data_IF_398325412473
#
_entry.id   IF_398325412473
#
_cell.length_a   1.000
_cell.length_b   1.000
_cell.length_c   1.000
_cell.angle_alpha   90.00
_cell.angle_beta   90.00
_cell.angle_gamma   90.00
#
_symmetry.space_group_name_H-M   'P 1'
#
loop_
_entity.id
_entity.type
_entity.pdbx_description
1 polymer ?
#
# COMPACT_ATOMS: atom_id res chain seq x y z
N UNK A 1 20.26 2.00 13.57
CA UNK A 1 21.34 0.12 13.90
C UNK A 1 21.64 -0.09 15.23
N UNK A 2 22.99 0.83 15.41
CA UNK A 2 23.44 1.52 16.48
C UNK A 2 22.63 1.86 17.86
N UNK A 3 21.93 2.91 17.67
CA UNK A 3 20.52 2.75 18.42
C UNK A 3 19.75 2.12 19.03
N UNK A 4 19.02 1.03 18.27
CA UNK A 4 18.26 -0.07 18.34
C UNK A 4 19.60 -1.11 19.27
N UNK A 5 20.29 -0.96 18.88
CA UNK A 5 21.51 -2.21 19.82
C UNK A 5 21.67 -1.43 21.00
N UNK A 6 22.01 -0.23 21.25
CA UNK A 6 22.14 0.96 22.72
C UNK A 6 21.21 0.03 23.51
N UNK A 7 20.00 0.14 23.22
CA UNK A 7 18.60 0.08 23.79
C UNK A 7 18.12 -1.88 24.19
N UNK A 8 18.93 -2.28 23.19
CA UNK A 8 19.43 -3.94 23.40
C UNK A 8 20.31 -4.43 24.20
N UNK A 9 21.21 -3.57 24.13
CA UNK A 9 22.16 -3.92 25.24
C UNK A 9 22.31 -3.63 26.88
N UNK A 10 21.33 -2.90 27.02
CA UNK A 10 21.25 -2.53 28.57
C UNK A 10 20.22 -1.57 28.57
N UNK A 11 18.23 -2.65 28.25
CA UNK A 11 17.49 -1.65 28.26
C UNK A 11 16.76 -0.60 29.63
N UNK A 12 16.63 0.49 28.94
CA UNK A 12 16.24 1.54 30.40
C UNK A 12 15.35 1.19 30.87
N UNK A 13 15.73 1.48 32.18
CA UNK A 13 14.63 0.80 33.16
C UNK A 13 14.23 2.00 34.08
N UNK A 14 14.84 2.96 33.97
CA UNK A 14 14.11 4.18 35.42
C UNK A 14 13.86 5.39 33.94
N UNK A 15 13.07 6.31 34.78
CA UNK A 15 12.84 7.71 34.39
C UNK A 15 14.63 8.36 34.02
N UNK A 16 15.47 8.22 35.26
CA UNK A 16 16.69 9.16 34.84
C UNK A 16 17.81 7.99 33.34
N UNK A 17 17.61 7.25 33.02
CA UNK A 17 17.65 6.05 32.10
C UNK A 17 17.45 6.61 30.59
N UNK A 18 16.13 7.12 30.57
CA UNK A 18 15.60 7.41 29.49
C UNK A 18 16.33 8.98 29.39
N UNK A 19 15.79 10.09 30.65
CA UNK A 19 16.31 11.20 30.28
C UNK A 19 17.52 11.50 29.93
N UNK A 20 18.92 10.53 30.44
CA UNK A 20 20.30 10.72 29.80
C UNK A 20 20.44 10.33 28.05
N UNK A 21 19.36 9.81 27.67
CA UNK A 21 19.28 9.05 26.62
C UNK A 21 18.72 10.02 25.43
N UNK A 22 17.90 10.96 25.61
CA UNK A 22 17.28 11.48 25.00
C UNK A 22 18.12 13.22 24.88
N UNK A 23 19.20 13.43 26.02
CA UNK A 23 19.89 14.48 25.77
C UNK A 23 20.76 13.89 25.20
N UNK A 24 21.48 12.72 24.95
CA UNK A 24 22.73 11.71 24.37
C UNK A 24 22.28 11.81 22.70
N UNK A 25 20.85 11.56 22.26
CA UNK A 25 20.32 11.00 21.16
C UNK A 25 18.43 12.00 20.74
N UNK A 26 18.32 13.46 20.94
CA UNK A 26 17.33 13.78 20.61
C UNK A 26 16.84 13.85 19.44
N UNK A 27 17.30 14.07 18.48
CA UNK A 27 16.69 13.45 17.18
C UNK A 27 16.12 11.98 16.74
N UNK A 28 16.16 11.25 17.84
CA UNK A 28 15.92 9.55 17.23
C UNK A 28 14.81 9.60 17.81
N UNK A 29 13.62 9.41 17.33
CA UNK A 29 12.60 9.17 17.55
C UNK A 29 12.09 7.56 18.20
N UNK A 30 13.09 6.82 17.87
CA UNK A 30 12.93 5.41 18.73
C UNK A 30 13.26 5.92 20.21
N UNK A 31 13.98 6.33 20.55
CA UNK A 31 14.23 6.54 21.87
C UNK A 31 12.76 6.99 23.04
N UNK A 32 12.11 8.21 21.82
CA UNK A 32 11.28 8.73 22.31
C UNK A 32 9.86 7.97 22.51
N UNK A 33 9.76 7.18 21.64
CA UNK A 33 8.35 6.08 21.32
C UNK A 33 9.20 4.85 22.47
N UNK A 34 10.23 4.56 22.83
CA UNK A 34 10.83 3.73 23.76
C UNK A 34 9.78 4.49 25.20
N UNK A 35 10.56 5.58 25.30
CA UNK A 35 10.17 6.10 26.56
C UNK A 35 8.58 6.65 26.74
N UNK A 36 7.95 6.74 25.72
CA UNK A 36 6.67 6.96 26.06
C UNK A 36 5.94 5.60 26.27
N UNK A 37 6.35 4.19 26.17
CA UNK A 37 6.23 2.68 25.78
C UNK A 37 6.32 2.26 27.59
N UNK A 38 6.96 2.87 27.98
CA UNK A 38 7.90 2.71 29.34
C UNK A 38 6.66 3.36 30.19
N UNK A 39 6.40 4.66 29.72
CA UNK A 39 5.11 5.17 30.54
C UNK A 39 3.70 4.46 30.88
N UNK A 40 3.48 3.87 29.48
CA UNK A 40 2.07 3.45 29.29
C UNK A 40 2.36 1.52 30.29
N UNK A 41 3.85 1.25 29.79
CA UNK A 41 3.79 0.20 30.71
C UNK A 41 3.18 0.10 32.42
N UNK A 42 3.52 1.50 32.86
CA UNK A 42 3.85 1.63 34.27
C UNK A 42 2.49 2.94 34.53
N UNK A 43 1.12 2.21 33.39
CA UNK A 43 0.09 2.79 33.50
C UNK A 43 0.13 4.44 33.49
N UNK A 44 1.03 5.10 32.92
CA UNK A 44 1.03 6.74 33.30
C UNK A 44 0.87 7.12 31.89
N UNK A 45 -0.22 6.98 31.42
CA UNK A 45 -0.40 7.39 30.23
C UNK A 45 -0.76 8.99 29.62
N UNK A 46 -0.82 10.03 31.37
CA UNK A 46 -0.65 11.64 30.91
C UNK A 46 0.91 11.91 30.92
N UNK A 47 1.61 10.81 31.65
CA UNK A 47 3.43 11.36 30.90
C UNK A 47 3.64 10.56 30.00
N UNK A 48 3.31 9.97 29.39
CA UNK A 48 3.28 9.19 27.78
C UNK A 48 3.20 10.34 26.86
N UNK A 49 2.38 11.17 27.47
CA UNK A 49 1.47 12.55 26.22
C UNK A 49 2.37 13.35 26.14
N UNK A 50 2.86 14.18 27.71
CA UNK A 50 4.08 14.80 27.50
C UNK A 50 5.37 14.38 27.57
N UNK A 51 5.92 13.44 27.34
CA UNK A 51 7.04 12.80 26.64
C UNK A 51 6.38 13.11 25.06
N UNK A 52 5.60 12.54 24.19
CA UNK A 52 5.33 12.85 22.88
C UNK A 52 5.57 14.64 22.63
N UNK A 53 4.91 15.27 23.47
CA UNK A 53 5.03 16.60 23.31
C UNK A 53 6.17 17.35 23.20
N UNK A 54 7.13 16.74 24.44
CA UNK A 54 8.31 17.44 24.63
C UNK A 54 9.21 16.29 23.31
N UNK A 55 9.25 15.40 22.83
CA UNK A 55 9.98 14.84 21.81
C UNK A 55 9.71 15.95 20.06
N UNK A 56 8.61 16.22 20.11
CA UNK A 56 7.77 16.88 19.41
C UNK A 56 8.41 18.26 19.28
N UNK A 57 8.68 18.71 20.34
CA UNK A 57 9.32 20.43 20.46
C UNK A 57 11.09 19.89 20.30
N UNK A 58 11.80 18.90 20.78
CA UNK A 58 13.30 18.73 21.17
C UNK A 58 13.90 18.26 19.77
N UNK A 59 13.17 17.34 19.22
CA UNK A 59 13.25 16.64 17.82
C UNK A 59 13.48 17.62 16.73
N UNK A 60 14.58 18.09 16.09
CA UNK A 60 14.69 19.33 14.76
C UNK A 60 13.80 19.06 14.00
N UNK A 61 12.90 20.72 13.82
CA UNK A 61 12.01 20.37 12.55
C UNK A 61 12.71 19.89 10.97
N UNK A 62 14.08 19.92 11.08
CA UNK A 62 14.48 18.83 9.67
C UNK A 62 14.49 17.63 9.63
N UNK A 63 14.02 17.12 10.88
CA UNK A 63 13.99 15.70 11.36
C UNK A 63 12.78 15.25 11.17
N UNK A 64 11.66 15.28 9.84
CA UNK A 64 10.47 15.50 9.52
C UNK A 64 10.05 13.84 9.83
N UNK A 65 10.73 13.00 9.55
CA UNK A 65 10.49 11.46 9.76
C UNK A 65 10.60 10.97 10.89
N UNK A 66 11.36 11.56 11.73
CA UNK A 66 11.92 11.70 13.22
C UNK A 66 10.09 11.60 13.86
N UNK A 67 9.68 13.47 13.60
CA UNK A 67 8.96 13.94 14.22
C UNK A 67 7.87 12.89 13.75
N UNK A 68 7.79 12.99 12.66
CA UNK A 68 6.36 11.63 12.45
C UNK A 68 6.09 10.31 13.12
N UNK A 69 7.12 10.03 13.26
CA UNK A 69 7.46 8.19 13.91
C UNK A 69 7.12 8.38 15.19
N UNK A 70 7.47 9.77 15.89
CA UNK A 70 6.84 9.88 17.15
C UNK A 70 5.07 10.77 17.27
N UNK A 71 4.83 11.51 16.54
CA UNK A 71 3.49 11.41 16.12
C UNK A 71 2.65 10.38 15.50
N UNK A 72 2.82 9.37 15.10
CA UNK A 72 2.24 7.73 14.85
C UNK A 72 2.23 7.19 16.27
N UNK A 73 3.39 7.19 16.97
CA UNK A 73 3.26 6.65 18.15
C UNK A 73 2.16 6.97 19.10
N UNK A 74 2.27 8.75 19.22
CA UNK A 74 0.97 9.40 20.34
C UNK A 74 -0.34 8.91 19.08
N UNK A 75 -0.87 9.27 18.04
CA UNK A 75 -1.78 8.96 17.88
C UNK A 75 -2.02 7.18 18.03
N UNK A 76 -1.75 6.61 18.12
CA UNK A 76 -1.51 5.04 18.61
C UNK A 76 -2.14 5.15 19.99
N UNK A 77 -1.33 6.08 20.77
CA UNK A 77 -1.99 5.70 22.48
C UNK A 77 -3.02 6.32 22.27
N UNK A 78 -2.97 7.18 21.92
CA UNK A 78 -4.75 8.29 22.36
C UNK A 78 -5.78 7.11 21.55
N UNK A 79 -5.11 6.30 20.36
CA UNK A 79 -6.59 5.46 19.55
C UNK A 79 -6.57 4.29 20.76
N UNK A 80 -5.59 3.78 21.46
CA UNK A 80 -5.59 2.49 22.54
C UNK A 80 -6.21 3.14 23.83
N UNK A 81 -5.67 3.98 24.36
CA UNK A 81 -6.20 4.32 25.57
C UNK A 81 -6.82 5.94 25.83
N UNK A 82 -6.52 6.67 25.05
CA UNK A 82 -7.59 7.69 24.84
C UNK A 82 -9.10 7.50 24.91
N UNK A 83 -9.81 9.16 24.38
CA UNK A 83 -11.11 9.15 24.01
C UNK A 83 -11.33 9.76 22.66
N UNK A 84 -12.41 9.84 22.19
CA UNK A 84 -12.60 11.16 20.63
C UNK A 84 -11.99 12.31 20.92
N UNK A 85 -12.26 12.53 22.56
CA UNK A 85 -12.15 13.68 23.12
C UNK A 85 -10.57 14.33 23.43
N UNK A 86 -9.42 13.20 23.43
CA UNK A 86 -8.21 13.46 23.51
C UNK A 86 -7.54 12.54 21.94
N UNK A 87 -8.65 12.04 21.35
CA UNK A 87 -7.50 11.80 19.66
C UNK A 87 -8.07 13.26 18.86
N UNK A 88 -9.12 13.94 18.73
CA UNK A 88 -9.48 14.95 18.10
C UNK A 88 -8.60 15.78 17.94
N UNK A 89 -7.98 16.46 18.93
CA UNK A 89 -6.71 17.47 18.74
C UNK A 89 -5.69 17.23 18.97
N UNK A 90 -4.86 15.79 19.16
CA UNK A 90 -3.82 15.38 18.20
C UNK A 90 -4.32 14.75 16.88
N UNK A 91 -5.39 14.41 16.42
CA UNK A 91 -4.46 14.23 15.03
C UNK A 91 -5.30 15.70 13.97
N UNK A 92 -6.13 16.09 14.44
CA UNK A 92 -5.93 18.22 13.96
C UNK A 92 -4.72 18.52 14.01
N UNK A 93 -4.00 18.71 14.95
CA UNK A 93 -2.58 19.03 14.81
C UNK A 93 -1.44 18.64 13.84
N UNK A 94 -1.72 16.55 14.08
CA UNK A 94 -0.98 15.90 13.00
C UNK A 94 -1.16 16.15 11.95
N UNK A 95 -2.79 16.33 10.85
CA UNK A 95 -2.97 17.12 9.70
C UNK A 95 -2.43 18.72 9.73
N UNK A 96 -2.16 19.40 10.91
CA UNK A 96 -1.61 20.59 9.94
C UNK A 96 -0.33 20.48 10.22
N UNK A 97 0.65 19.52 10.75
CA UNK A 97 1.75 19.76 10.55
C UNK A 97 2.43 18.66 9.83
N UNK A 98 1.36 17.78 9.64
CA UNK A 98 2.53 16.61 8.47
C UNK A 98 1.06 16.33 7.41
N UNK A 99 1.41 15.55 6.04
CA UNK A 99 0.59 15.52 5.13
C UNK A 99 -0.80 14.61 5.49
N UNK A 100 -2.12 15.33 5.54
CA UNK A 100 -3.09 14.62 5.97
C UNK A 100 -3.25 13.10 5.47
N UNK A 101 -2.84 13.03 3.66
CA UNK A 101 -3.26 11.62 3.60
C UNK A 101 -2.13 10.95 4.16
N UNK A 102 -0.76 11.08 4.98
CA UNK A 102 -0.08 10.29 5.56
C UNK A 102 -0.52 9.55 7.12
N UNK A 103 -1.42 10.86 7.52
CA UNK A 103 -1.45 10.60 9.02
C UNK A 103 -2.94 9.69 8.92
N UNK A 104 -3.81 10.30 8.10
CA UNK A 104 -5.23 9.51 7.92
C UNK A 104 -5.49 8.01 7.68
N UNK A 105 -4.40 7.65 6.41
CA UNK A 105 -3.72 6.25 6.15
C UNK A 105 -3.23 5.60 7.52
N UNK A 106 -2.24 5.90 8.42
CA UNK A 106 -2.12 5.60 9.52
C UNK A 106 -3.24 5.48 10.09
N UNK A 107 -4.16 6.23 11.07
CA UNK A 107 -5.18 6.43 11.80
C UNK A 107 -5.90 5.03 10.96
N UNK A 108 -6.36 4.93 9.62
CA UNK A 108 -7.35 3.86 8.87
C UNK A 108 -6.68 2.66 9.35
N UNK A 109 -5.24 2.51 9.07
CA UNK A 109 -4.34 1.37 9.39
C UNK A 109 -4.42 0.89 11.04
N UNK A 110 -4.88 1.85 11.67
CA UNK A 110 -4.45 1.28 12.78
C UNK A 110 -6.18 0.63 13.54
N UNK A 111 -7.11 1.37 13.09
CA UNK A 111 -8.41 1.05 13.21
C UNK A 111 -8.86 -0.52 12.68
N UNK A 112 -8.07 -0.77 11.29
CA UNK A 112 -8.36 -1.78 10.51
C UNK A 112 -7.56 -3.29 11.52
N UNK A 113 -6.79 -2.76 12.15
CA UNK A 113 -5.59 -3.61 12.70
C UNK A 113 -6.16 -4.06 14.24
N UNK A 114 -7.15 -2.85 14.47
CA UNK A 114 -8.21 -3.30 15.73
C UNK A 114 -9.52 -4.00 14.90
N UNK A 115 -9.97 -4.22 13.65
CA UNK A 115 -10.49 -4.88 13.44
C UNK A 115 -12.07 -4.00 13.49
N UNK A 116 -11.74 -2.71 13.84
CA UNK A 116 -12.94 -1.87 13.76
C UNK A 116 -13.22 -1.11 12.71
N UNK A 117 -14.20 -1.92 12.07
CA UNK A 117 -14.42 -1.35 10.56
C UNK A 117 -15.25 -0.14 10.52
N UNK A 118 -15.76 0.02 11.09
CA UNK A 118 -16.91 1.32 11.12
C UNK A 118 -15.95 2.80 11.30
N UNK A 119 -15.10 2.80 11.87
CA UNK A 119 -14.21 3.50 12.73
C UNK A 119 -13.16 3.90 11.33
N UNK A 120 -12.80 2.48 10.89
CA UNK A 120 -12.17 2.96 9.45
C UNK A 120 -12.58 3.34 8.32
N UNK A 121 -13.94 2.88 8.10
CA UNK A 121 -14.62 3.59 6.95
C UNK A 121 -14.81 5.15 7.03
N UNK A 122 -15.35 5.36 8.21
CA UNK A 122 -15.59 6.95 8.46
C UNK A 122 -13.82 7.67 8.05
N UNK A 123 -13.10 6.80 8.64
CA UNK A 123 -11.55 7.86 8.30
C UNK A 123 -11.57 7.75 6.69
N UNK A 124 -11.44 6.47 6.13
CA UNK A 124 -11.57 6.72 4.48
C UNK A 124 -12.29 7.70 3.98
N UNK A 125 -13.72 8.07 4.44
CA UNK A 125 -14.83 8.77 4.41
C UNK A 125 -13.91 10.08 4.30
N UNK A 126 -13.27 10.58 5.27
CA UNK A 126 -12.78 11.70 6.25
C UNK A 126 -11.52 11.87 4.69
N UNK A 127 -10.59 11.04 4.64
CA UNK A 127 -9.41 10.85 3.60
C UNK A 127 -10.20 11.34 1.98
N UNK A 128 -11.42 10.87 1.37
CA UNK A 128 -11.46 11.00 0.15
C UNK A 128 -12.41 12.96 0.33
N UNK A 129 -12.88 13.21 1.12
CA UNK A 129 -13.15 14.93 1.54
C UNK A 129 -11.74 15.13 1.35
N UNK A 130 -10.43 15.18 1.82
CA UNK A 130 -9.23 16.00 1.99
C UNK A 130 -8.47 15.72 0.86
N UNK A 131 -8.27 14.35 0.17
CA UNK A 131 -7.25 14.06 -0.24
C UNK A 131 -8.18 13.63 -1.99
N UNK A 132 -9.21 13.65 -2.29
CA UNK A 132 -9.88 13.04 -3.59
C UNK A 132 -9.07 13.12 -4.81
N UNK A 133 -8.03 14.03 -4.79
CA UNK A 133 -7.10 14.11 -6.32
C UNK A 133 -6.12 12.92 -5.82
N UNK A 134 -5.75 12.58 -4.56
CA UNK A 134 -4.99 11.50 -4.76
C UNK A 134 -4.91 9.86 -4.88
N UNK A 135 -4.57 9.66 -5.80
CA UNK A 135 -4.72 7.82 -6.35
C UNK A 135 -4.76 7.17 -4.92
N UNK A 136 -3.68 7.29 -4.48
CA UNK A 136 -3.59 6.49 -3.06
C UNK A 136 -4.76 6.27 -2.25
N UNK A 137 -5.41 7.49 -2.00
CA UNK A 137 -6.41 7.68 -0.84
C UNK A 137 -7.42 6.50 -1.72
N UNK A 138 -8.34 6.52 -3.24
CA UNK A 138 -8.88 5.28 -3.88
C UNK A 138 -8.45 4.43 -4.02
N UNK A 139 -7.43 3.77 -3.99
CA UNK A 139 -6.93 2.65 -3.75
C UNK A 139 -6.15 1.94 -2.63
N UNK A 140 -6.09 2.65 -1.70
CA UNK A 140 -6.21 1.95 0.07
C UNK A 140 -7.71 2.29 0.53
N UNK A 141 -8.44 2.68 0.32
CA UNK A 141 -9.47 2.71 0.36
C UNK A 141 -10.61 1.30 -0.26
N UNK A 142 -10.62 1.00 -1.72
CA UNK A 142 -11.32 0.05 -2.76
C UNK A 142 -10.38 -1.30 -1.92
N UNK A 143 -8.93 -1.09 -1.56
CA UNK A 143 -8.22 -2.36 -0.94
C UNK A 143 -9.15 -3.15 0.20
N UNK A 144 -9.35 -1.99 1.65
CA UNK A 144 -10.39 -2.01 2.45
C UNK A 144 -11.47 -2.22 2.41
N UNK A 145 -12.42 -1.49 1.71
CA UNK A 145 -13.87 -2.69 0.53
C UNK A 145 -13.55 -4.07 0.43
N UNK A 146 -12.70 -4.45 -0.52
CA UNK A 146 -12.19 -5.74 -0.86
C UNK A 146 -11.66 -6.53 0.25
N UNK A 147 -11.28 -6.01 1.18
CA UNK A 147 -10.77 -6.98 2.43
C UNK A 147 -12.00 -7.47 3.41
N UNK A 148 -13.13 -6.25 3.06
CA UNK A 148 -14.41 -6.39 3.89
C UNK A 148 -15.87 -7.11 3.19
N UNK A 149 -14.97 -7.73 2.18
CA UNK A 149 -15.70 -8.69 1.07
C UNK A 149 -16.66 -7.65 0.52
N UNK A 150 -16.59 -5.90 0.35
CA UNK A 150 -17.13 -4.97 -0.05
C UNK A 150 -17.38 -5.00 -1.52
N UNK A 151 -16.85 -6.18 -2.56
CA UNK A 151 -16.65 -5.01 -3.80
C UNK A 151 -17.04 -4.82 -4.70
N UNK A 152 -18.60 -4.94 -4.36
CA UNK A 152 -19.43 -3.61 -5.19
C UNK A 152 -19.17 -2.55 -4.63
N UNK A 153 -19.18 -2.05 -3.99
CA UNK A 153 -18.45 -1.12 -3.28
C UNK A 153 -17.40 -0.16 -3.80
N UNK A 154 -16.20 -1.04 -3.45
CA UNK A 154 -15.14 -0.93 -3.67
C UNK A 154 -15.84 -0.59 -5.15
N UNK A 155 -15.90 -1.19 -6.00
CA UNK A 155 -16.30 -0.81 -7.82
C UNK A 155 -17.23 0.72 -7.89
N UNK A 156 -17.50 0.71 -6.98
CA UNK A 156 -18.23 2.19 -6.97
C UNK A 156 -17.67 3.36 -6.32
N UNK A 157 -16.47 2.98 -5.80
CA UNK A 157 -15.66 3.58 -5.47
C UNK A 157 -14.28 4.23 -7.12
N UNK A 158 -14.04 3.05 -7.53
CA UNK A 158 -13.36 3.11 -8.61
C UNK A 158 -14.07 4.16 -9.73
N UNK A 159 -15.85 4.46 -10.30
CA UNK A 159 -16.03 5.36 -10.84
C UNK A 159 -16.24 6.22 -10.08
N UNK A 160 -15.97 6.59 -8.79
CA UNK A 160 -16.08 8.27 -8.21
C UNK A 160 -14.69 8.68 -8.49
N UNK A 161 -13.45 7.75 -8.16
CA UNK A 161 -12.08 8.26 -8.75
C UNK A 161 -11.81 8.45 -9.60
N UNK A 162 -12.12 7.62 -11.15
CA UNK A 162 -12.23 8.16 -12.42
C UNK A 162 -12.62 9.65 -12.37
N UNK A 163 -13.46 10.24 -11.81
CA UNK A 163 -13.58 11.76 -11.99
C UNK A 163 -13.10 12.89 -10.85
N UNK A 164 -12.62 12.05 -9.88
CA UNK A 164 -11.84 13.05 -9.19
C UNK A 164 -10.93 13.11 -9.10
N UNK A 165 -9.60 11.99 -10.11
CA UNK A 165 -8.27 11.91 -9.85
C UNK A 165 -7.95 12.64 -11.38
N UNK A 166 -6.95 13.14 -11.81
CA UNK A 166 -6.24 13.05 -12.95
C UNK A 166 -6.22 12.35 -13.72
N UNK A 167 -6.31 12.61 -15.52
CA UNK A 167 -6.82 11.36 -16.39
C UNK A 167 -5.30 10.54 -16.55
N UNK A 168 -3.84 11.15 -16.19
CA UNK A 168 -2.58 10.81 -16.03
C UNK A 168 -2.55 9.42 -14.87
N UNK A 169 -3.46 9.23 -14.15
CA UNK A 169 -3.64 8.39 -13.16
C UNK A 169 -4.55 7.09 -13.37
N UNK A 170 -5.32 7.66 -14.22
CA UNK A 170 -6.41 6.39 -14.38
C UNK A 170 -6.04 4.91 -14.75
N UNK A 171 -5.24 5.14 -15.55
CA UNK A 171 -4.69 3.85 -15.58
C UNK A 171 -4.01 2.88 -14.91
N UNK A 172 -3.38 3.42 -13.95
CA UNK A 172 -2.36 3.26 -12.69
C UNK A 172 -3.47 2.75 -11.42
N UNK A 173 -4.36 3.53 -11.11
CA UNK A 173 -5.80 3.07 -10.66
C UNK A 173 -6.53 2.09 -11.09
N UNK A 174 -6.86 1.82 -12.05
CA UNK A 174 -7.60 0.71 -12.76
C UNK A 174 -6.93 -0.44 -12.53
N UNK A 175 -5.43 -0.26 -12.76
CA UNK A 175 -4.89 -1.64 -12.72
C UNK A 175 -4.98 -2.04 -11.37
N UNK A 176 -4.44 -1.02 -10.15
CA UNK A 176 -4.45 -1.51 -8.59
C UNK A 176 -5.91 -1.73 -8.82
N UNK A 177 -6.97 -1.73 -8.64
CA UNK A 177 -8.92 -2.26 -8.73
C UNK A 177 -8.92 -3.78 -9.23
N UNK A 178 -8.16 -3.98 -10.61
CA UNK A 178 -8.06 -4.88 -11.10
C UNK A 178 -7.43 -5.76 -10.36
N UNK A 179 -6.13 -5.86 -9.95
CA UNK A 179 -5.43 -6.61 -8.70
C UNK A 179 -5.78 -6.86 -7.89
N UNK A 180 -6.83 -5.79 -7.43
CA UNK A 180 -7.25 -6.44 -6.07
C UNK A 180 -8.78 -7.18 -6.47
N UNK A 181 -9.30 -6.86 -7.42
CA UNK A 181 -10.20 -8.06 -7.73
C UNK A 181 -9.92 -9.62 -8.11
N UNK A 182 -8.37 -9.88 -8.62
CA UNK A 182 -7.83 -10.55 -8.63
C UNK A 182 -7.77 -10.79 -7.34
N UNK A 183 -7.12 -11.20 -6.36
CA UNK A 183 -6.71 -11.42 -5.19
C UNK A 183 -7.67 -11.79 -4.42
N UNK A 184 -8.96 -10.73 -4.45
CA UNK A 184 -10.02 -11.25 -3.75
C UNK A 184 -11.65 -12.26 -4.21
N UNK A 185 -10.73 -12.95 -5.50
CA UNK A 185 -12.02 -13.69 -6.11
C UNK A 185 -12.95 -12.99 -7.18
N UNK A 186 -12.59 -12.18 -7.41
CA UNK A 186 -13.56 -11.26 -8.40
C UNK A 186 -13.29 -11.33 -10.04
N UNK A 187 -12.43 -12.14 -10.16
CA UNK A 187 -11.69 -12.45 -11.65
C UNK A 187 -11.92 -11.94 -12.68
N UNK A 188 -13.64 -12.13 -12.93
CA UNK A 188 -14.11 -11.34 -14.23
C UNK A 188 -14.46 -9.93 -14.16
N UNK A 189 -14.79 -9.57 -12.64
CA UNK A 189 -14.68 -7.97 -12.88
C UNK A 189 -13.28 -7.56 -13.32
N UNK A 190 -12.15 -8.40 -12.53
CA UNK A 190 -10.15 -7.85 -13.28
C UNK A 190 -10.24 -7.59 -14.29
N UNK A 191 -11.05 -9.30 -15.19
CA UNK A 191 -10.37 -9.29 -16.61
C UNK A 191 -11.50 -8.05 -17.44
N UNK A 192 -12.52 -7.87 -16.63
CA UNK A 192 -13.37 -6.56 -17.62
C UNK A 192 -13.01 -5.23 -17.47
N UNK A 193 -11.98 -5.14 -16.42
CA UNK A 193 -11.02 -3.80 -16.37
C UNK A 193 -9.74 -3.95 -17.23
N UNK A 194 -8.92 -5.16 -16.89
CA UNK A 194 -7.88 -5.31 -18.26
C UNK A 194 -8.42 -5.27 -19.49
N UNK A 195 -9.49 -5.90 -19.66
CA UNK A 195 -10.06 -5.80 -21.38
C UNK A 195 -10.21 -4.56 -21.97
N UNK A 196 -10.72 -3.39 -20.87
CA UNK A 196 -11.23 -2.29 -21.18
C UNK A 196 -9.83 -1.45 -21.35
N UNK A 197 -8.79 -1.42 -20.31
CA UNK A 197 -7.11 -1.17 -20.66
C UNK A 197 -6.70 -1.08 -22.11
N UNK A 198 -6.52 -2.75 -22.34
CA UNK A 198 -6.06 -3.06 -23.13
C UNK A 198 -6.86 -2.74 -24.48
N UNK A 199 -7.63 -2.79 -24.63
CA UNK A 199 -8.87 -1.97 -26.08
C UNK A 199 -8.66 -0.35 -25.99
N UNK A 200 -8.26 0.09 -24.87
CA UNK A 200 -7.82 1.74 -25.03
C UNK A 200 -6.41 1.70 -25.53
N UNK A 201 -5.56 1.04 -25.06
CA UNK A 201 -4.47 0.79 -24.90
C UNK A 201 -3.39 0.10 -25.77
N UNK A 202 -3.62 -0.56 -26.64
CA UNK A 202 -3.14 -1.80 -26.86
C UNK A 202 -1.39 -1.93 -27.20
N UNK A 203 -0.75 -0.95 -27.15
CA UNK A 203 0.76 -1.53 -27.53
C UNK A 203 1.33 -1.19 -25.90
N UNK A 204 0.57 -1.03 -25.05
CA UNK A 204 0.86 -0.32 -23.40
C UNK A 204 1.83 -1.93 -22.96
N UNK A 205 2.70 -1.85 -23.43
CA UNK A 205 3.05 -3.57 -22.64
C UNK A 205 3.23 -3.81 -21.25
N UNK A 206 3.37 -2.55 -20.27
CA UNK A 206 3.50 -2.36 -18.67
C UNK A 206 1.40 -2.98 -18.66
N UNK A 207 0.55 -2.36 -19.04
CA UNK A 207 -0.77 -2.91 -18.45
C UNK A 207 -0.76 -4.75 -19.06
N UNK A 208 -0.09 -5.17 -20.39
CA UNK A 208 -0.12 -6.45 -20.94
C UNK A 208 0.63 -7.22 -19.74
N UNK A 209 1.42 -6.94 -19.12
CA UNK A 209 2.01 -7.55 -17.87
C UNK A 209 1.86 -7.77 -16.91
N UNK A 210 1.39 -6.44 -16.60
CA UNK A 210 0.46 -6.72 -15.06
C UNK A 210 -0.50 -7.92 -15.22
N UNK A 211 -1.40 -7.64 -16.16
CA UNK A 211 -2.45 -8.42 -16.71
C UNK A 211 -2.00 -10.01 -16.87
N UNK A 212 -0.97 -10.28 -18.05
CA UNK A 212 -0.56 -11.53 -17.92
C UNK A 212 0.13 -12.45 -16.40
N UNK A 213 0.42 -11.55 -15.80
CA UNK A 213 1.23 -11.64 -14.64
C UNK A 213 0.01 -12.35 -13.46
N UNK A 214 -1.03 -11.61 -13.62
CA UNK A 214 -2.64 -11.95 -12.77
C UNK A 214 -2.92 -13.24 -13.53
N UNK A 215 -3.06 -13.48 -14.47
CA UNK A 215 -3.80 -14.87 -15.14
C UNK A 215 -2.97 -15.86 -15.13
N UNK A 216 -1.19 -15.81 -14.98
CA UNK A 216 -0.43 -16.90 -14.68
C UNK A 216 -0.60 -17.12 -12.83
N UNK A 217 -1.02 -16.12 -12.17
CA UNK A 217 -0.77 -16.82 -10.80
C UNK A 217 -2.06 -18.22 -10.62
N UNK A 218 -2.59 -18.54 -11.59
CA UNK A 218 -3.68 -19.96 -11.68
C UNK A 218 -3.24 -21.05 -11.97
N UNK A 219 -1.16 -20.58 -12.43
CA UNK A 219 -1.00 -22.28 -12.65
C UNK A 219 -1.50 -22.62 -13.89
N UNK A 220 -1.70 -24.05 -13.81
CA UNK A 220 -1.91 -25.22 -14.89
C UNK A 220 -3.47 -24.74 -15.08
N UNK A 221 -4.63 -24.55 -14.32
CA UNK A 221 -5.82 -24.34 -14.56
C UNK A 221 -6.31 -22.99 -15.55
N UNK A 222 -5.35 -22.19 -15.07
CA UNK A 222 -5.21 -20.90 -16.43
C UNK A 222 -3.97 -21.20 -17.75
N UNK A 223 -3.59 -22.08 -18.32
CA UNK A 223 -2.66 -22.59 -19.36
C UNK A 223 -3.48 -22.03 -20.40
N UNK A 224 -4.64 -22.34 -21.03
CA UNK A 224 -4.91 -22.11 -22.17
C UNK A 224 -6.01 -20.08 -22.20
N UNK A 225 -5.84 -19.95 -20.78
CA UNK A 225 -6.56 -18.30 -20.84
C UNK A 225 -4.83 -17.71 -21.11
N UNK A 226 -3.85 -17.55 -20.47
CA UNK A 226 -2.29 -17.04 -20.68
C UNK A 226 -2.07 -17.16 -22.28
N UNK A 227 -1.87 -18.65 -22.55
CA UNK A 227 -1.42 -19.00 -24.00
C UNK A 227 -2.31 -17.93 -24.79
N UNK A 228 -3.72 -17.52 -24.86
CA UNK A 228 -4.65 -16.69 -25.71
C UNK A 228 -4.07 -15.21 -25.19
N UNK A 229 -4.00 -15.21 -24.47
CA UNK A 229 -2.95 -13.79 -24.22
C UNK A 229 -2.31 -13.46 -24.59
N UNK A 230 -0.87 -13.97 -24.66
CA UNK A 230 -0.02 -14.32 -25.06
C UNK A 230 0.01 -14.12 -26.48
N UNK A 231 -0.47 -14.52 -27.39
CA UNK A 231 -0.72 -14.85 -28.87
C UNK A 231 -1.53 -13.02 -28.54
N UNK A 232 -2.65 -13.00 -27.85
CA UNK A 232 -2.98 -11.44 -28.65
C UNK A 232 -2.27 -10.13 -28.18
N UNK A 233 -1.30 -10.30 -27.53
CA UNK A 233 -0.29 -9.58 -26.87
C UNK A 233 0.64 -9.42 -28.29
N UNK A 234 1.23 -10.36 -28.49
CA UNK A 234 2.34 -10.71 -29.66
C UNK A 234 1.51 -10.07 -31.08
N UNK A 235 0.39 -10.03 -31.32
CA UNK A 235 -0.32 -9.00 -32.63
C UNK A 235 -0.21 -8.08 -32.73
N UNK A 236 -0.15 -7.71 -31.85
CA UNK A 236 -0.13 -6.05 -31.49
C UNK A 236 0.96 -4.99 -32.22
N UNK A 237 2.55 -6.00 -32.83
CA UNK A 237 3.77 -6.00 -33.46
C UNK A 237 4.49 -4.62 -32.21
N UNK A 238 4.92 -5.14 -31.30
CA UNK A 238 5.38 -4.43 -30.56
C UNK A 238 7.15 -4.68 -31.31
N UNK A 239 8.00 -3.65 -30.47
CA UNK A 239 9.05 -3.85 -30.69
C UNK A 239 9.88 -4.76 -30.17
N UNK A 240 10.86 -5.51 -31.35
CA UNK A 240 11.75 -6.70 -30.80
C UNK A 240 12.57 -6.67 -29.46
N UNK A 241 12.58 -6.07 -28.63
CA UNK A 241 12.96 -5.95 -27.57
C UNK A 241 11.88 -6.12 -26.47
N UNK A 242 11.25 -5.78 -26.53
CA UNK A 242 9.63 -5.86 -25.63
C UNK A 242 9.02 -7.37 -25.99
N UNK A 243 9.24 -7.99 -27.27
CA UNK A 243 8.25 -9.01 -27.90
C UNK A 243 9.55 -10.22 -27.12
N UNK A 244 10.80 -10.28 -27.75
CA UNK A 244 11.51 -11.34 -26.64
C UNK A 244 11.56 -11.08 -25.42
N UNK A 245 10.88 -10.00 -24.49
CA UNK A 245 10.88 -10.03 -22.90
C UNK A 245 9.77 -10.86 -22.52
N UNK A 246 8.42 -10.54 -23.38
CA UNK A 246 7.00 -11.32 -23.34
C UNK A 246 7.51 -12.78 -23.55
N UNK A 247 7.93 -12.89 -24.50
CA UNK A 247 8.58 -14.87 -25.07
C UNK A 247 9.23 -15.86 -24.01
N UNK A 248 10.33 -14.82 -23.03
CA UNK A 248 11.23 -14.93 -22.58
C UNK A 248 10.15 -15.52 -21.31
N UNK A 249 9.03 -14.97 -20.63
CA UNK A 249 8.04 -14.89 -19.72
C UNK A 249 7.63 -16.19 -20.38
N UNK A 250 6.71 -16.19 -21.88
CA UNK A 250 5.78 -17.27 -21.90
C UNK A 250 6.80 -18.40 -21.98
N UNK A 251 7.88 -18.91 -22.68
CA UNK A 251 8.72 -19.85 -22.04
C UNK A 251 8.63 -20.32 -20.79
N UNK A 252 9.17 -19.65 -19.84
CA UNK A 252 8.83 -19.84 -18.26
C UNK A 252 8.14 -20.49 -17.89
N UNK A 253 6.48 -19.79 -18.28
CA UNK A 253 5.43 -20.36 -17.66
C UNK A 253 5.04 -21.67 -18.66
N UNK A 254 5.35 -21.67 -19.63
CA UNK A 254 4.65 -22.90 -20.51
C UNK A 254 5.89 -24.34 -19.72
N UNK A 255 7.15 -23.80 -19.45
CA UNK A 255 7.91 -24.95 -18.79
C UNK A 255 7.60 -25.35 -17.41
N UNK A 256 7.18 -24.05 -16.80
CA UNK A 256 6.27 -24.78 -15.52
C UNK A 256 4.93 -25.51 -15.07
N UNK A 257 4.35 -25.02 -16.32
CA UNK A 257 2.29 -25.47 -15.91
C UNK A 257 2.19 -26.27 -17.50
N UNK A 258 3.18 -25.74 -18.31
CA UNK A 258 2.60 -26.20 -19.82
C UNK A 258 3.15 -27.89 -20.50
N UNK A 259 3.21 -27.72 -21.52
CA UNK A 259 3.66 -28.88 -22.26
C UNK A 259 4.87 -28.77 -23.53
N UNK A 260 6.02 -30.17 -23.83
CA UNK A 260 6.30 -29.79 -24.92
C UNK A 260 6.44 -28.88 -26.21
N UNK A 261 4.94 -29.29 -26.07
CA UNK A 261 4.26 -28.91 -27.81
C UNK A 261 3.84 -27.68 -27.25
N UNK A 262 3.35 -26.72 -26.18
CA UNK A 262 3.32 -25.76 -25.94
C UNK A 262 4.85 -25.04 -25.89
N UNK A 263 6.10 -25.28 -25.16
CA UNK A 263 7.14 -24.74 -25.16
C UNK A 263 8.17 -24.88 -26.70
N UNK A 264 7.64 -26.05 -27.73
CA UNK A 264 8.11 -25.54 -28.93
C UNK A 264 6.98 -24.79 -29.85
N UNK A 265 5.86 -24.63 -29.83
CA UNK A 265 5.08 -23.37 -30.59
C UNK A 265 5.25 -21.81 -30.47
N UNK A 266 6.15 -21.70 -28.59
CA UNK A 266 6.64 -20.35 -27.95
C UNK A 266 7.72 -20.07 -29.09
N UNK A 267 9.23 -20.96 -29.03
CA UNK A 267 9.78 -20.98 -29.63
C UNK A 267 9.84 -20.75 -31.25
N UNK A 268 9.20 -21.33 -31.65
CA UNK A 268 8.71 -21.41 -33.33
C UNK A 268 8.23 -19.98 -33.38
N UNK A 269 6.86 -19.57 -33.03
CA UNK A 269 6.63 -17.94 -32.75
C UNK A 269 8.01 -17.11 -32.23
N UNK A 270 8.17 -17.27 -31.22
CA UNK A 270 9.83 -16.21 -31.62
C UNK A 270 10.84 -16.02 -32.42
N UNK A 271 10.89 -17.20 -33.57
CA UNK A 271 11.87 -17.37 -34.71
C UNK A 271 10.90 -16.31 -35.38
N UNK A 272 9.57 -16.59 -35.78
CA UNK A 272 9.19 -16.04 -36.86
C UNK A 272 8.66 -14.30 -36.55
N UNK A 273 9.00 -14.05 -35.45
CA UNK A 273 8.85 -12.84 -34.95
C UNK A 273 10.05 -11.93 -34.75
N UNK A 274 10.90 -12.71 -35.11
CA UNK A 274 12.25 -11.48 -35.41
C UNK A 274 12.99 -11.90 -36.81
N UNK A 275 12.30 -12.76 -37.28
CA UNK A 275 12.49 -12.07 -39.13
C UNK A 275 11.41 -11.45 -39.48
#
# INVERSE_FOLDING_TARGET
>A
RKEAERLSAAAPQSIDDYERLVVSSPNASLVWVHYMAFHLKTSQVPMARTTAERALKVISVREEAERFNVMQAWLNLELAFGTEATLAPVLSRAMQSFEPLKVLLHVANVYEKKSDTEKAQQTYDQLIKKCRDAPETWIQYGQFLFRQGQAKAAQSQLEKALKSVDPVHHVALIQNFARSDYVYGHREHGITLFESLISQYPKRTDIWNVYLDQEARGGAERLESVRRLYHRVLTNKLSTKKGKALFKKWLQYENQYGDAKGVDAVRQAALAYVE
#
